data_IF_397518124790
#
_entry.id   IF_397518124790
#
_cell.length_a   1.000
_cell.length_b   1.000
_cell.length_c   1.000
_cell.angle_alpha   90.00
_cell.angle_beta   90.00
_cell.angle_gamma   90.00
#
_symmetry.space_group_name_H-M   'P 1'
#
loop_
_entity.id
_entity.type
_entity.pdbx_description
1 polymer ?
#
# COMPACT_ATOMS: atom_id res chain seq x y z
N UNK A 1 20.24 0.97 -9.94
CA UNK A 1 19.29 2.47 -10.27
C UNK A 1 20.76 2.79 -10.50
N UNK A 2 20.09 3.31 -11.90
CA UNK A 2 21.20 4.16 -12.83
C UNK A 2 21.84 5.71 -12.51
N UNK A 3 21.22 6.19 -11.48
CA UNK A 3 21.01 7.71 -10.88
C UNK A 3 21.35 7.32 -9.53
N UNK A 4 22.04 6.52 -9.28
CA UNK A 4 22.30 6.66 -8.10
C UNK A 4 24.25 5.89 -8.00
N UNK A 5 24.84 6.97 -7.35
CA UNK A 5 26.53 6.26 -8.07
C UNK A 5 27.04 5.27 -6.81
N UNK A 6 27.74 4.00 -7.38
CA UNK A 6 28.19 3.21 -6.96
C UNK A 6 28.23 3.33 -5.42
N UNK A 7 29.58 4.66 -5.60
CA UNK A 7 29.52 4.90 -3.63
C UNK A 7 28.81 5.44 -2.93
N UNK A 8 27.65 5.98 -3.51
CA UNK A 8 26.24 6.20 -2.57
C UNK A 8 25.58 4.78 -2.65
N UNK A 9 25.46 4.11 -3.18
CA UNK A 9 24.81 2.22 -2.98
C UNK A 9 25.32 2.04 -1.64
N UNK A 10 26.91 1.89 -2.38
CA UNK A 10 27.67 1.33 -1.11
C UNK A 10 27.37 1.41 0.53
N UNK A 11 27.62 3.18 0.38
CA UNK A 11 26.64 4.03 1.88
C UNK A 11 25.56 3.39 2.48
N UNK A 12 24.42 3.08 1.42
CA UNK A 12 23.09 2.93 1.67
C UNK A 12 23.27 1.43 2.15
N UNK A 13 23.87 0.59 1.79
CA UNK A 13 24.37 -0.84 2.20
C UNK A 13 24.58 -0.82 3.47
N UNK A 14 26.03 -0.61 3.89
CA UNK A 14 26.80 -0.24 4.81
C UNK A 14 25.55 0.38 6.05
N UNK A 15 24.79 1.51 5.79
CA UNK A 15 24.13 1.98 6.65
C UNK A 15 23.07 0.59 6.89
N UNK A 16 22.63 0.01 6.22
CA UNK A 16 21.09 -0.94 6.46
C UNK A 16 22.08 -2.32 7.30
N UNK A 17 23.28 -2.61 6.86
CA UNK A 17 23.89 -3.59 7.86
C UNK A 17 24.17 -3.64 8.99
N UNK A 18 24.11 -2.28 8.95
CA UNK A 18 24.12 -1.88 11.03
C UNK A 18 22.82 -1.91 11.55
N UNK A 19 21.64 -2.15 10.95
CA UNK A 19 20.88 -2.01 11.71
C UNK A 19 19.99 -3.18 11.42
N UNK A 20 19.63 -3.91 13.62
CA UNK A 20 19.32 -5.17 13.73
C UNK A 20 18.09 -5.52 12.74
N UNK A 21 17.67 -6.75 12.56
CA UNK A 21 16.27 -7.16 11.77
C UNK A 21 15.10 -6.34 12.51
N UNK A 22 14.66 -5.91 13.76
CA UNK A 22 13.53 -5.64 14.07
C UNK A 22 13.68 -4.13 13.68
N UNK A 23 14.96 -3.54 13.60
CA UNK A 23 14.68 -2.03 13.08
C UNK A 23 14.54 -1.88 11.29
N UNK A 24 14.91 -3.14 10.36
CA UNK A 24 14.64 -3.16 9.61
C UNK A 24 12.94 -3.54 8.99
N UNK A 25 12.64 -4.18 10.14
CA UNK A 25 11.17 -4.65 10.02
C UNK A 25 10.45 -2.99 10.44
N UNK A 26 10.93 -2.32 11.56
CA UNK A 26 10.47 -1.30 11.72
C UNK A 26 10.22 0.04 10.71
N UNK A 27 11.31 -0.22 9.86
CA UNK A 27 11.41 1.16 8.75
C UNK A 27 10.33 0.32 7.74
N UNK A 28 9.88 -0.45 7.52
CA UNK A 28 9.04 -1.19 6.40
C UNK A 28 7.72 -0.91 7.00
N UNK A 29 6.75 -1.10 8.30
CA UNK A 29 6.41 -0.74 8.74
C UNK A 29 5.72 0.50 8.69
N UNK A 30 6.62 1.76 9.62
CA UNK A 30 6.42 3.11 8.92
C UNK A 30 6.44 3.30 7.92
N UNK A 31 7.18 3.22 6.22
CA UNK A 31 6.78 3.00 5.59
C UNK A 31 5.36 2.97 4.43
N UNK A 32 4.96 1.64 5.25
CA UNK A 32 3.84 1.27 4.59
C UNK A 32 2.61 2.08 5.59
N UNK A 33 2.68 2.90 6.74
CA UNK A 33 1.83 3.77 7.43
C UNK A 33 1.69 4.80 6.90
N UNK A 34 3.22 5.24 6.76
CA UNK A 34 3.22 6.49 5.90
C UNK A 34 2.24 6.47 4.27
N UNK A 35 2.41 5.66 3.40
CA UNK A 35 1.94 5.20 2.18
C UNK A 35 0.52 5.55 2.77
N UNK A 36 -0.29 4.52 3.50
CA UNK A 36 -1.52 4.38 3.53
C UNK A 36 -1.95 5.53 3.68
N UNK A 37 -1.49 6.54 4.72
CA UNK A 37 -1.91 7.46 5.34
C UNK A 37 -2.03 8.62 4.01
N UNK A 38 -1.09 8.82 3.24
CA UNK A 38 -1.17 9.30 2.31
C UNK A 38 -1.96 9.14 0.79
N UNK A 39 -2.21 8.03 0.63
CA UNK A 39 -3.08 7.49 -0.30
C UNK A 39 -4.18 7.84 0.24
N UNK A 40 -5.06 7.28 1.21
CA UNK A 40 -6.12 7.50 1.87
C UNK A 40 -6.54 8.80 2.10
N UNK A 41 -5.79 9.82 2.37
CA UNK A 41 -6.60 10.79 2.09
C UNK A 41 -6.70 11.82 0.81
N UNK A 42 -5.32 11.64 -0.23
CA UNK A 42 -5.53 11.87 -1.44
C UNK A 42 -6.85 11.37 -2.18
N UNK A 43 -7.43 9.80 -1.45
CA UNK A 43 -8.49 9.47 -2.37
C UNK A 43 -9.96 10.36 -1.47
N UNK A 44 -9.50 10.46 -0.12
CA UNK A 44 -11.05 10.94 0.51
C UNK A 44 -10.92 12.44 -0.21
N UNK A 45 -10.20 12.93 -0.17
CA UNK A 45 -9.80 14.94 -1.13
C UNK A 45 -11.18 14.46 -2.51
N UNK A 46 -10.50 13.71 -3.09
CA UNK A 46 -11.02 13.86 -4.20
C UNK A 46 -12.23 13.06 -4.25
N UNK A 47 -12.66 12.47 -3.25
CA UNK A 47 -13.87 11.97 -2.88
C UNK A 47 -14.63 12.33 -1.76
N UNK A 48 -14.75 13.08 -0.78
CA UNK A 48 -15.17 13.53 1.09
C UNK A 48 -16.02 12.55 1.17
N UNK A 49 -17.18 11.62 0.33
CA UNK A 49 -18.14 11.23 0.94
C UNK A 49 -17.84 9.57 0.61
N UNK A 50 -16.78 8.93 0.21
CA UNK A 50 -16.31 7.98 -0.19
C UNK A 50 -16.74 6.83 1.12
N UNK A 51 -17.82 5.68 0.57
CA UNK A 51 -17.40 4.79 1.51
C UNK A 51 -16.29 3.95 1.87
N UNK A 52 -16.07 3.01 2.87
CA UNK A 52 -14.70 2.26 3.45
C UNK A 52 -14.69 1.40 2.64
N UNK A 53 -15.60 0.21 1.74
CA UNK A 53 -15.72 -0.44 1.25
C UNK A 53 -14.68 -0.05 0.04
N UNK A 54 -15.57 1.29 -1.05
CA UNK A 54 -15.42 1.78 -1.93
C UNK A 54 -13.77 2.25 -1.69
N UNK A 55 -13.39 2.75 -0.79
CA UNK A 55 -12.04 3.63 -0.53
C UNK A 55 -11.26 1.71 -0.72
N UNK A 56 -11.35 0.80 -0.27
CA UNK A 56 -10.77 -0.07 0.26
C UNK A 56 -10.48 -1.04 -1.62
N UNK A 57 -12.10 -0.60 -2.32
CA UNK A 57 -11.42 -1.11 -3.61
C UNK A 57 -10.24 0.14 -4.35
N UNK A 58 -10.86 1.56 -4.45
CA UNK A 58 -9.59 2.46 -4.74
C UNK A 58 -8.25 1.99 -4.66
N UNK A 59 -8.08 1.28 -3.28
CA UNK A 59 -6.56 1.21 -2.87
C UNK A 59 -5.99 0.22 -3.35
N UNK A 60 -6.91 -0.72 -3.97
CA UNK A 60 -6.59 -2.31 -4.64
C UNK A 60 -5.72 -1.55 -5.69
N UNK A 61 -6.98 -0.84 -6.46
CA UNK A 61 -6.95 -0.61 -7.98
C UNK A 61 -5.94 0.58 -8.44
N UNK A 62 -5.37 1.38 -7.14
CA UNK A 62 -3.92 1.80 -7.33
C UNK A 62 -2.71 1.53 -6.95
N UNK A 63 -2.76 0.56 -6.38
CA UNK A 63 -1.19 -0.01 -6.10
C UNK A 63 -1.07 -1.45 -6.72
N UNK A 64 -2.72 -2.42 -7.09
CA UNK A 64 -2.45 -3.79 -7.85
C UNK A 64 -3.28 -3.77 -9.06
N UNK A 65 -3.64 -2.70 -9.85
CA UNK A 65 -4.75 -3.41 -10.62
C UNK A 65 -3.97 -3.66 -11.88
N UNK A 66 -2.80 -3.80 -12.30
CA UNK A 66 -1.99 -4.13 -13.11
C UNK A 66 -1.08 -5.55 -13.02
N UNK A 67 -1.20 -6.13 -11.77
CA UNK A 67 -0.83 -7.08 -11.02
C UNK A 67 -1.75 -8.45 -11.21
N UNK A 68 -3.07 -8.00 -11.91
CA UNK A 68 -3.83 -9.55 -12.30
C UNK A 68 -4.52 -8.76 -13.52
N UNK A 69 -4.83 -9.88 -13.94
CA UNK A 69 -5.99 -9.67 -15.02
C UNK A 69 -7.79 -9.38 -15.26
N UNK A 70 -8.22 -9.25 -15.95
CA UNK A 70 -9.18 -8.25 -15.42
C UNK A 70 -10.45 -9.35 -14.92
N UNK A 71 -10.35 -10.20 -15.03
CA UNK A 71 -11.23 -11.43 -14.47
C UNK A 71 -10.77 -11.80 -12.64
N UNK A 72 -9.46 -11.65 -12.76
CA UNK A 72 -9.27 -11.98 -11.48
C UNK A 72 -9.35 -10.36 -10.61
N UNK A 73 -9.48 -9.28 -11.17
CA UNK A 73 -8.88 -8.06 -10.48
C UNK A 73 -10.90 -7.91 -10.48
N UNK A 74 -11.60 -8.11 -11.05
CA UNK A 74 -13.32 -7.90 -10.53
C UNK A 74 -13.73 -9.32 -9.69
N UNK A 75 -12.90 -10.45 -9.54
CA UNK A 75 -13.43 -11.29 -8.05
C UNK A 75 -12.74 -10.74 -7.18
N UNK A 76 -11.55 -10.03 -7.34
CA UNK A 76 -11.35 -9.42 -5.96
C UNK A 76 -11.91 -8.05 -5.24
N UNK A 77 -12.17 -7.11 -6.28
CA UNK A 77 -13.40 -5.90 -6.17
C UNK A 77 -14.99 -6.66 -5.41
N UNK A 78 -15.03 -7.75 -5.82
CA UNK A 78 -16.65 -8.20 -5.38
C UNK A 78 -15.95 -8.70 -3.97
N UNK A 79 -14.96 -9.20 -3.80
CA UNK A 79 -14.72 -9.78 -2.48
C UNK A 79 -14.77 -8.62 -1.46
N UNK A 80 -14.01 -7.87 -1.79
CA UNK A 80 -13.64 -6.24 -1.25
C UNK A 80 -15.34 -5.78 -0.41
N UNK A 81 -16.08 -5.73 -1.55
CA UNK A 81 -17.53 -5.63 -1.60
C UNK A 81 -18.13 -6.00 -0.34
N UNK A 82 -18.25 -8.08 -0.36
CA UNK A 82 -18.34 -9.16 0.88
C UNK A 82 -17.62 -8.55 2.00
N UNK A 83 -16.74 -8.26 2.20
CA UNK A 83 -15.90 -8.31 3.36
C UNK A 83 -16.15 -6.72 4.36
N UNK A 84 -16.79 -5.78 3.72
CA UNK A 84 -17.56 -4.51 4.10
C UNK A 84 -19.21 -5.12 4.29
N UNK A 85 -19.61 -5.94 4.05
CA UNK A 85 -21.11 -6.19 4.31
C UNK A 85 -20.93 -6.61 5.53
N UNK A 86 -20.08 -8.02 5.73
CA UNK A 86 -20.17 -8.58 6.67
C UNK A 86 -18.97 -7.70 8.45
N UNK A 87 -18.50 -7.28 8.27
CA UNK A 87 -17.90 -6.10 9.39
C UNK A 87 -19.17 -5.06 9.82
N UNK A 88 -20.86 -4.40 8.99
CA UNK A 88 -21.70 -3.97 9.37
C UNK A 88 -22.50 -4.76 10.26
N UNK A 89 -22.85 -6.21 9.71
CA UNK A 89 -23.60 -7.35 10.85
C UNK A 89 -23.38 -8.01 11.82
N UNK A 90 -22.23 -7.44 12.36
CA UNK A 90 -21.38 -8.01 13.63
C UNK A 90 -21.40 -6.48 14.40
#
# INVERSE_FOLDING_TARGET
MRDTSPEMEKKMIEMMQKKSPTERVKMGISMYETSRYLVTRAIKEQNPNISETALRQEIFLKFYRNDFDPATREKILKHLENVGIRALTE
#
